data_IF_949408765332
#
_entry.id   IF_949408765332
#
_cell.length_a   1.000
_cell.length_b   1.000
_cell.length_c   1.000
_cell.angle_alpha   90.00
_cell.angle_beta   90.00
_cell.angle_gamma   90.00
#
_symmetry.space_group_name_H-M   'P 1'
#
loop_
_entity.id
_entity.type
_entity.pdbx_description
1 polymer ?
#
# COMPACT_ATOMS: atom_id res chain seq x y z
N UNK A 1 -21.58 -8.38 -3.69
CA UNK A 1 -20.54 -7.11 -3.48
C UNK A 1 -19.44 -6.82 -2.45
N UNK A 2 -18.28 -7.15 -2.56
CA UNK A 2 -17.70 -6.66 -1.29
C UNK A 2 -16.90 -5.81 -1.25
N UNK A 3 -17.34 -4.93 0.30
CA UNK A 3 -16.50 -3.99 0.86
C UNK A 3 -15.50 -4.18 1.77
N UNK A 4 -14.55 -3.04 1.60
CA UNK A 4 -13.94 -3.49 2.50
C UNK A 4 -12.82 -2.07 2.80
N UNK A 5 -12.20 -1.57 4.23
CA UNK A 5 -11.92 -0.47 4.47
C UNK A 5 -11.08 -0.38 5.29
N UNK A 6 -9.96 -0.50 4.44
CA UNK A 6 -8.18 -0.62 4.26
C UNK A 6 -7.83 0.44 5.50
N UNK A 7 -7.21 0.23 6.74
CA UNK A 7 -6.56 1.11 7.64
C UNK A 7 -4.88 0.57 7.66
N UNK A 8 -4.34 1.73 7.93
CA UNK A 8 -2.82 1.96 7.46
C UNK A 8 -2.08 1.03 8.21
N UNK A 9 -1.36 0.38 7.75
CA UNK A 9 -0.47 -1.05 8.39
C UNK A 9 0.22 -0.41 9.15
N UNK A 10 0.13 -0.91 10.91
CA UNK A 10 1.59 -0.80 11.66
C UNK A 10 2.42 -1.28 11.26
N UNK A 11 2.29 -2.54 11.04
CA UNK A 11 3.51 -3.91 10.87
C UNK A 11 4.66 -3.09 9.69
N UNK A 12 3.91 -2.53 8.52
CA UNK A 12 4.46 -1.81 7.29
C UNK A 12 5.18 -0.46 8.13
N UNK A 13 4.63 0.35 8.56
CA UNK A 13 4.89 1.41 9.37
C UNK A 13 6.29 1.04 10.32
N UNK A 14 6.15 -0.22 11.47
CA UNK A 14 7.08 -1.08 12.15
C UNK A 14 9.02 -1.16 11.26
N UNK A 15 8.39 -1.72 10.13
CA UNK A 15 9.24 -2.04 9.30
C UNK A 15 10.24 -1.15 8.23
N UNK A 16 9.35 0.08 8.45
CA UNK A 16 9.97 1.28 7.75
C UNK A 16 10.74 2.00 8.61
N UNK A 17 9.91 1.82 9.99
CA UNK A 17 10.90 2.45 10.81
C UNK A 17 12.57 1.65 11.11
N UNK A 18 12.09 0.49 11.32
CA UNK A 18 13.35 -0.23 11.16
C UNK A 18 14.44 -0.15 10.43
N UNK A 19 14.03 -0.46 8.81
CA UNK A 19 14.66 -0.24 7.72
C UNK A 19 15.49 1.18 7.67
N UNK A 20 14.65 2.19 8.32
CA UNK A 20 15.55 3.76 7.66
C UNK A 20 16.72 3.98 8.93
N UNK A 21 16.50 2.90 10.52
CA UNK A 21 17.20 3.03 11.09
C UNK A 21 18.37 2.46 10.75
N UNK A 22 18.62 1.08 10.36
CA UNK A 22 19.63 0.62 9.86
C UNK A 22 20.21 1.33 8.74
N UNK A 23 19.47 2.13 7.81
CA UNK A 23 19.86 3.17 6.77
C UNK A 23 20.54 4.02 7.74
N UNK A 24 20.31 4.62 8.62
CA UNK A 24 21.06 5.80 9.58
C UNK A 24 22.30 5.49 10.41
N UNK A 25 22.00 3.87 10.87
CA UNK A 25 23.34 3.38 11.57
C UNK A 25 24.60 3.26 10.41
N UNK A 26 23.76 2.57 9.12
CA UNK A 26 25.01 1.65 8.61
C UNK A 26 25.32 3.47 7.53
N UNK A 27 25.01 4.45 7.46
CA UNK A 27 25.62 5.63 6.79
C UNK A 27 26.50 5.86 7.99
N UNK A 28 26.06 6.12 9.42
CA UNK A 28 27.15 6.75 10.37
C UNK A 28 28.37 5.90 10.39
N UNK A 29 28.31 4.40 10.30
CA UNK A 29 29.04 3.42 10.59
C UNK A 29 29.99 3.13 8.93
N UNK A 30 29.24 4.05 7.99
CA UNK A 30 30.30 3.90 6.84
C UNK A 30 31.06 4.66 6.86
N UNK A 31 32.31 4.82 6.24
CA UNK A 31 33.64 5.57 5.77
C UNK A 31 33.56 6.28 5.18
N UNK A 32 32.17 6.88 4.65
CA UNK A 32 31.74 8.04 3.54
C UNK A 32 31.69 9.48 4.43
N UNK A 33 32.40 10.41 3.62
CA UNK A 33 32.96 12.11 3.84
C UNK A 33 31.83 12.72 4.28
N UNK A 34 31.99 13.35 5.63
CA UNK A 34 30.60 14.16 6.33
C UNK A 34 29.82 15.06 5.31
N UNK A 35 30.10 15.53 4.59
CA UNK A 35 29.25 16.22 3.44
C UNK A 35 27.96 15.20 2.96
N UNK A 36 28.90 14.05 2.85
CA UNK A 36 27.41 13.38 2.14
C UNK A 36 26.91 12.37 2.56
N UNK A 37 27.14 12.46 4.27
CA UNK A 37 26.13 11.73 5.32
C UNK A 37 25.88 13.31 5.42
N UNK A 38 25.84 14.25 5.43
CA UNK A 38 24.67 15.42 5.74
C UNK A 38 24.33 15.46 4.82
N UNK A 39 24.41 15.07 3.40
CA UNK A 39 23.22 14.90 2.62
C UNK A 39 22.02 13.69 2.61
N UNK A 40 23.01 12.38 2.91
CA UNK A 40 21.93 11.16 2.84
C UNK A 40 21.13 11.76 3.78
N UNK A 41 21.12 11.88 5.12
CA UNK A 41 20.68 12.20 6.44
C UNK A 41 19.01 12.31 6.35
N UNK A 42 19.27 13.56 5.60
CA UNK A 42 17.98 14.30 5.17
C UNK A 42 17.10 13.21 4.62
N UNK A 43 17.41 12.57 3.38
CA UNK A 43 16.52 11.91 2.40
C UNK A 43 16.10 10.66 3.12
N UNK A 44 16.46 10.07 4.37
CA UNK A 44 16.37 9.23 4.59
C UNK A 44 14.94 9.44 5.94
N UNK A 45 15.50 10.96 6.74
CA UNK A 45 14.47 11.24 7.23
C UNK A 45 13.59 11.74 6.84
N UNK A 46 13.65 12.12 5.04
CA UNK A 46 12.32 12.52 3.85
C UNK A 46 11.61 11.24 3.81
N UNK A 47 12.24 10.14 3.52
CA UNK A 47 11.35 8.96 3.26
C UNK A 47 10.54 8.33 4.78
N UNK A 48 11.08 8.49 5.69
CA UNK A 48 10.29 8.09 6.97
C UNK A 48 9.11 9.07 7.05
N UNK A 49 9.56 10.45 7.26
CA UNK A 49 8.47 11.20 7.30
C UNK A 49 7.53 11.16 6.49
N UNK A 50 8.00 10.76 4.89
CA UNK A 50 6.04 10.52 3.91
C UNK A 50 5.97 8.99 4.00
N UNK A 51 6.17 7.49 4.76
CA UNK A 51 5.48 6.86 5.16
C UNK A 51 4.37 6.97 6.49
N UNK A 52 5.13 8.15 7.70
CA UNK A 52 4.76 8.60 9.01
C UNK A 52 3.40 9.36 8.20
N UNK A 53 3.17 10.20 6.68
CA UNK A 53 2.36 10.44 6.60
C UNK A 53 1.01 9.62 6.15
N UNK A 54 1.48 8.22 5.59
CA UNK A 54 1.09 7.41 5.33
C UNK A 54 -0.14 6.78 6.42
N UNK A 55 0.80 6.47 7.30
CA UNK A 55 0.13 5.87 8.85
C UNK A 55 -0.56 6.59 8.90
N UNK A 56 -0.54 7.89 8.82
CA UNK A 56 -1.38 9.15 9.67
C UNK A 56 -2.51 9.07 9.02
N UNK A 57 -2.97 8.09 7.68
CA UNK A 57 -4.05 8.24 6.80
C UNK A 57 -4.04 9.22 6.45
N UNK A 58 -2.83 10.28 5.52
CA UNK A 58 -3.34 11.38 4.75
C UNK A 58 -3.11 11.13 3.31
N UNK A 59 -3.05 9.95 2.96
CA UNK A 59 -3.01 9.60 1.37
C UNK A 59 -3.43 7.80 1.46
N UNK A 60 -4.96 7.80 1.42
CA UNK A 60 -5.07 6.13 1.64
C UNK A 60 -6.33 5.82 0.87
N UNK A 61 -6.95 4.82 0.46
CA UNK A 61 -7.69 4.06 0.35
C UNK A 61 -9.01 4.03 1.18
N UNK A 62 -9.58 5.16 1.23
CA UNK A 62 -10.70 5.06 2.71
C UNK A 62 -12.29 3.76 2.24
N UNK A 63 -11.98 3.14 1.22
CA UNK A 63 -12.90 2.47 1.22
C UNK A 63 -12.91 2.06 -0.49
N UNK A 64 -12.89 0.99 -0.85
CA UNK A 64 -13.49 -0.04 -1.39
C UNK A 64 -14.40 -0.99 -1.81
N UNK A 65 -15.63 -0.40 -3.21
CA UNK A 65 -16.12 -1.49 -3.37
C UNK A 65 -16.17 -2.34 -4.75
N UNK A 66 -16.34 -3.79 -4.41
CA UNK A 66 -15.59 -4.84 -5.80
C UNK A 66 -17.22 -4.91 -6.13
N UNK A 67 -17.80 -4.88 -7.24
CA UNK A 67 -19.01 -5.29 -7.81
C UNK A 67 -18.62 -6.25 -8.86
N UNK A 68 -19.15 -6.77 -9.48
CA UNK A 68 -18.82 -7.90 -10.48
C UNK A 68 -18.02 -7.96 -11.78
N UNK A 69 -17.98 -6.45 -12.09
CA UNK A 69 -17.61 -5.91 -13.20
C UNK A 69 -16.63 -4.72 -13.51
N UNK A 70 -16.83 -4.25 -12.58
CA UNK A 70 -16.10 -2.60 -12.01
C UNK A 70 -15.79 -2.72 -10.43
N UNK A 71 -14.88 -1.82 -10.04
CA UNK A 71 -14.23 -1.78 -8.74
C UNK A 71 -14.33 -0.33 -8.49
N UNK A 72 -15.05 0.26 -7.36
CA UNK A 72 -15.02 1.68 -7.25
C UNK A 72 -14.02 1.87 -5.55
N UNK A 73 -12.75 2.79 -5.99
CA UNK A 73 -12.28 3.16 -5.44
C UNK A 73 -12.29 4.35 -4.81
N UNK A 74 -12.57 4.07 -3.25
CA UNK A 74 -12.45 6.20 -2.88
C UNK A 74 -11.11 6.52 -2.38
N UNK A 75 -10.43 6.80 -2.56
CA UNK A 75 -9.06 7.62 -1.97
C UNK A 75 -9.05 9.13 -1.89
N UNK A 76 -8.55 9.48 -0.64
CA UNK A 76 -8.55 10.80 -0.59
C UNK A 76 -10.23 12.03 -0.79
N UNK A 77 -11.11 11.05 -0.31
CA UNK A 77 -12.62 11.91 -0.67
C UNK A 77 -13.09 11.65 -2.08
N UNK A 78 -12.28 11.28 -3.29
CA UNK A 78 -12.12 11.41 -5.10
C UNK A 78 -12.86 9.74 -4.92
N UNK A 79 -13.94 9.33 -5.84
CA UNK A 79 -14.24 8.10 -6.22
C UNK A 79 -13.64 7.97 -7.56
N UNK A 80 -12.70 6.93 -8.34
CA UNK A 80 -12.31 6.18 -9.20
C UNK A 80 -12.99 5.26 -9.32
N UNK A 81 -13.43 4.71 -10.44
CA UNK A 81 -13.80 3.35 -10.85
C UNK A 81 -12.77 3.31 -12.27
N UNK A 82 -12.54 1.48 -11.38
CA UNK A 82 -11.67 0.98 -11.98
C UNK A 82 -12.11 -0.51 -12.74
N UNK A 83 -11.39 -0.59 -13.52
CA UNK A 83 -11.69 -2.28 -13.97
C UNK A 83 -11.42 -3.72 -13.30
N UNK A 84 -11.81 -4.59 -13.98
CA UNK A 84 -11.87 -5.69 -12.65
C UNK A 84 -10.68 -5.86 -12.27
N UNK A 85 -9.98 -6.03 -11.01
CA UNK A 85 -8.49 -5.96 -9.66
C UNK A 85 -8.01 -7.89 -10.22
N UNK A 86 -6.62 -7.28 -10.61
CA UNK A 86 -6.01 -8.85 -10.56
C UNK A 86 -4.99 -8.68 -9.97
N UNK A 87 -5.41 -10.46 -8.72
CA UNK A 87 -4.14 -11.00 -7.73
C UNK A 87 -3.25 -10.86 -8.12
N UNK A 88 -1.95 -10.00 -7.61
CA UNK A 88 -0.37 -10.00 -8.25
C UNK A 88 0.07 -11.03 -7.08
N UNK A 89 -0.52 -10.85 -5.70
CA UNK A 89 0.01 -12.17 -4.91
C UNK A 89 -0.93 -12.23 -3.91
N UNK A 90 -1.33 -13.37 -3.04
CA UNK A 90 -1.84 -13.57 -2.04
C UNK A 90 -1.43 -14.83 -1.10
N UNK A 91 -0.86 -14.20 0.30
CA UNK A 91 -0.26 -14.86 1.25
C UNK A 91 -1.24 -15.16 2.48
N UNK A 92 -0.65 -15.75 3.99
CA UNK A 92 -1.21 -15.09 5.05
C UNK A 92 -1.40 -13.94 5.68
N UNK A 93 0.36 -13.38 4.89
CA UNK A 93 0.89 -12.22 5.50
C UNK A 93 0.71 -10.73 4.01
N UNK A 94 0.49 -11.22 3.34
CA UNK A 94 0.69 -9.90 2.24
C UNK A 94 -0.55 -10.50 1.12
N UNK A 95 -1.77 -9.72 0.89
CA UNK A 95 -2.26 -9.15 -0.51
C UNK A 95 -1.89 -8.27 -1.00
N UNK A 96 -1.54 -8.47 -2.67
CA UNK A 96 -1.24 -6.98 -3.63
C UNK A 96 -2.52 -7.41 -4.83
N UNK A 97 -2.71 -6.15 -4.61
CA UNK A 97 -4.23 -6.07 -6.00
C UNK A 97 -3.53 -5.18 -7.05
N UNK A 98 -4.13 -5.46 -8.52
CA UNK A 98 -3.70 -4.28 -8.79
C UNK A 98 -5.05 -3.92 -9.76
N UNK A 99 -5.20 -3.39 -10.27
CA UNK A 99 -6.57 -1.83 -10.32
C UNK A 99 -5.88 -1.33 -12.01
N UNK A 100 -6.40 -1.83 -13.06
CA UNK A 100 -6.31 -0.64 -14.07
C UNK A 100 -7.06 0.06 -13.93
N UNK A 101 -6.72 1.56 -14.49
CA UNK A 101 -6.93 2.65 -14.33
C UNK A 101 -8.02 3.05 -15.52
N UNK A 102 -9.19 2.63 -16.21
CA UNK A 102 -9.41 3.66 -17.30
C UNK A 102 -9.53 4.95 -17.33
N UNK A 103 -9.29 5.89 -18.35
CA UNK A 103 -9.22 6.83 -18.66
C UNK A 103 -8.77 8.15 -18.06
N UNK A 104 -7.57 8.69 -18.71
CA UNK A 104 -6.75 9.35 -18.25
C UNK A 104 -5.45 9.80 -19.12
N UNK A 105 -5.74 9.86 -20.81
CA UNK A 105 -5.04 10.17 -21.96
C UNK A 105 -3.70 9.43 -21.66
N UNK A 106 -2.79 8.70 -21.12
CA UNK A 106 -1.69 8.27 -20.38
C UNK A 106 -1.62 6.74 -20.41
N UNK A 107 -1.24 6.04 -21.18
CA UNK A 107 -0.90 4.24 -21.09
C UNK A 107 -1.17 4.18 -20.14
N UNK A 108 -1.81 2.71 -19.41
CA UNK A 108 -1.71 1.69 -18.92
C UNK A 108 -1.20 2.46 -17.07
N UNK A 109 -1.34 3.80 -16.50
CA UNK A 109 -1.71 3.77 -15.42
C UNK A 109 -2.50 2.58 -14.50
N UNK A 110 -1.25 1.58 -13.86
CA UNK A 110 -2.09 0.50 -12.65
C UNK A 110 -1.87 1.37 -11.50
N UNK A 111 -2.91 0.77 -10.42
CA UNK A 111 -2.79 1.03 -8.97
C UNK A 111 -2.41 -0.07 -8.33
N UNK A 112 -1.42 -0.16 -7.47
CA UNK A 112 -1.51 -1.16 -6.51
C UNK A 112 -1.92 -1.16 -4.96
N UNK A 113 -2.70 -2.43 -4.63
CA UNK A 113 -3.32 -2.12 -2.80
C UNK A 113 -2.30 -3.35 -2.64
N UNK A 114 -1.60 -3.00 -1.68
CA UNK A 114 -1.15 -3.44 -0.83
C UNK A 114 -1.62 -3.78 0.57
N UNK A 115 -2.11 -4.72 0.87
CA UNK A 115 -2.77 -5.14 2.28
C UNK A 115 -1.85 -5.95 3.03
N UNK A 116 -1.60 -5.48 4.42
CA UNK A 116 -0.93 -6.50 5.73
C UNK A 116 -1.98 -6.87 6.13
N UNK A 117 -1.53 -7.85 7.33
CA UNK A 117 -2.68 -8.89 7.72
C UNK A 117 -3.31 -8.03 9.38
N UNK A 118 -2.69 -6.74 8.72
CA UNK A 118 -3.20 -5.75 10.53
C UNK A 118 -3.82 -4.71 9.19
N UNK A 119 -3.76 -4.59 7.83
CA UNK A 119 -4.49 -3.53 7.46
C UNK A 119 -5.99 -3.57 7.30
N UNK A 120 -6.35 -4.65 7.33
CA UNK A 120 -8.04 -5.39 7.90
C UNK A 120 -8.49 -6.23 9.01
N UNK A 121 -9.60 -5.46 9.36
CA UNK A 121 -10.03 -6.45 10.28
C UNK A 121 -10.56 -8.16 10.03
N UNK A 122 -10.46 -8.66 11.07
CA UNK A 122 -10.02 -10.40 10.67
C UNK A 122 -11.49 -10.53 9.53
N UNK A 123 -13.30 -10.06 10.09
CA UNK A 123 -14.08 -10.20 8.67
C UNK A 123 -14.05 -9.81 7.81
N UNK A 124 -12.89 -8.86 7.33
CA UNK A 124 -12.80 -7.95 6.15
C UNK A 124 -11.95 -8.67 5.68
N UNK A 125 -10.79 -9.40 6.26
CA UNK A 125 -9.76 -10.31 5.95
C UNK A 125 -10.34 -11.35 5.17
N UNK A 126 -11.35 -12.28 6.10
CA UNK A 126 -11.94 -13.45 5.52
C UNK A 126 -12.74 -13.65 4.29
N UNK A 127 -13.55 -12.54 4.33
CA UNK A 127 -14.50 -12.02 3.41
C UNK A 127 -13.39 -11.56 1.76
N UNK A 128 -12.25 -10.64 2.05
CA UNK A 128 -11.49 -10.62 0.93
C UNK A 128 -10.85 -11.90 0.17
N UNK A 129 -9.86 -12.74 1.44
CA UNK A 129 -9.40 -14.33 0.93
C UNK A 129 -10.73 -15.10 0.31
N UNK A 130 -11.63 -15.35 0.98
CA UNK A 130 -13.12 -15.58 0.07
C UNK A 130 -13.30 -15.42 -1.33
N UNK A 131 -13.22 -14.39 -1.28
CA UNK A 131 -13.82 -13.39 -2.56
C UNK A 131 -12.57 -13.57 -3.67
N UNK A 132 -11.32 -13.65 -3.30
CA UNK A 132 -9.88 -14.17 -3.89
C UNK A 132 -9.85 -14.80 -4.81
N UNK A 133 -9.95 -16.15 -3.85
CA UNK A 133 -10.29 -17.75 -4.12
C UNK A 133 -11.17 -18.06 -5.11
N UNK A 134 -12.83 -17.61 -4.75
CA UNK A 134 -13.79 -18.09 -5.51
C UNK A 134 -13.82 -17.16 -7.22
N UNK A 135 -13.37 -15.90 -6.82
CA UNK A 135 -13.85 -15.00 -7.98
C UNK A 135 -12.21 -14.68 -8.90
N UNK A 136 -11.17 -14.80 -8.48
CA UNK A 136 -9.97 -15.05 -9.30
C UNK A 136 -8.82 -15.66 -8.84
N UNK A 137 -9.32 -17.16 -8.30
CA UNK A 137 -8.50 -18.27 -8.07
C UNK A 137 -8.90 -19.36 -9.59
N UNK A 138 -8.70 -18.79 -10.59
CA UNK A 138 -8.53 -19.63 -11.67
C UNK A 138 -7.32 -19.19 -12.81
#
# INVERSE_FOLDING_TARGET
MLRIHPAPSRLRFLLALFLHGLALTALFHSGAPFWLKSALAPLVFCGLWLEAQIALGRRQVVAMQIGARSVKLRIDGESMETGPPQVRHCSEWLVIVEFPVRGAESGHRRFHLVLFPDSLLTDERRRLRRWIYFYLGR
#
